data_IF_214307078687
#
_entry.id   IF_214307078687
#
_cell.length_a   1.000
_cell.length_b   1.000
_cell.length_c   1.000
_cell.angle_alpha   90.00
_cell.angle_beta   90.00
_cell.angle_gamma   90.00
#
_symmetry.space_group_name_H-M   'P 1'
#
loop_
_entity.id
_entity.type
_entity.pdbx_description
1 polymer ?
#
# COMPACT_ATOMS: atom_id res chain seq x y z
N UNK A 1 21.02 2.87 -4.26
CA UNK A 1 19.59 2.93 -4.96
C UNK A 1 18.80 3.57 -4.47
N UNK A 2 17.81 3.76 -5.49
CA UNK A 2 16.58 4.44 -4.23
C UNK A 2 15.06 3.73 -4.76
N UNK A 3 14.37 3.54 -4.35
CA UNK A 3 13.03 2.68 -4.55
C UNK A 3 11.62 3.75 -3.53
N UNK A 4 10.37 3.16 -3.69
CA UNK A 4 9.45 3.30 -3.40
C UNK A 4 8.40 3.02 -2.76
N UNK A 5 8.44 2.98 -1.66
CA UNK A 5 7.08 1.71 -0.96
C UNK A 5 5.68 2.53 -1.27
N UNK A 6 4.90 1.43 -2.21
CA UNK A 6 3.41 1.96 -2.53
C UNK A 6 2.69 1.02 -1.85
N UNK A 7 1.18 2.10 -1.38
CA UNK A 7 0.04 1.65 -0.94
C UNK A 7 -0.74 3.14 -1.28
N UNK A 8 -0.12 4.06 -2.22
CA UNK A 8 0.20 5.46 -1.88
C UNK A 8 1.25 5.56 -1.45
N UNK A 9 1.93 6.96 -1.28
CA UNK A 9 3.64 7.05 -1.28
C UNK A 9 3.29 7.08 0.41
N UNK A 10 3.81 6.05 0.94
CA UNK A 10 3.61 5.94 2.95
C UNK A 10 5.61 6.69 3.29
N UNK A 11 4.82 7.73 3.52
CA UNK A 11 6.00 8.42 4.36
C UNK A 11 5.87 7.76 5.99
N UNK A 12 7.08 7.71 6.58
CA UNK A 12 7.26 7.49 7.95
C UNK A 12 7.33 6.05 8.23
N UNK A 13 7.44 5.31 7.11
CA UNK A 13 7.70 4.04 6.77
C UNK A 13 8.92 3.92 7.24
N UNK A 14 9.50 3.04 8.64
CA UNK A 14 10.82 2.47 8.72
C UNK A 14 11.45 1.26 8.11
N UNK A 15 12.37 1.23 7.57
CA UNK A 15 13.34 0.06 7.02
C UNK A 15 14.52 0.14 7.21
N UNK A 16 15.22 -1.25 6.79
CA UNK A 16 16.28 -1.42 7.32
C UNK A 16 16.63 -2.43 6.11
N UNK A 17 18.04 -2.43 5.59
CA UNK A 17 18.76 -3.27 4.54
C UNK A 17 20.13 -3.81 5.80
N UNK A 18 21.44 -4.70 5.48
CA UNK A 18 22.70 -4.88 6.08
C UNK A 18 23.42 -3.80 6.28
N UNK A 19 22.89 -2.67 5.73
CA UNK A 19 23.96 -1.49 5.39
C UNK A 19 23.21 -0.22 5.86
N UNK A 20 21.97 -0.11 5.40
CA UNK A 20 20.85 1.28 5.65
C UNK A 20 19.78 0.90 6.87
N UNK A 21 19.50 2.13 7.51
CA UNK A 21 18.09 1.92 8.00
C UNK A 21 17.85 3.83 7.73
N UNK A 22 16.49 3.35 7.71
CA UNK A 22 15.70 5.02 7.41
C UNK A 22 14.56 4.73 7.49
N UNK A 23 13.98 6.04 7.32
CA UNK A 23 12.51 6.19 7.09
C UNK A 23 11.96 6.49 5.86
N UNK A 24 11.20 6.23 5.32
CA UNK A 24 10.26 6.84 4.34
C UNK A 24 10.38 7.98 4.12
N UNK A 25 10.25 8.81 2.99
CA UNK A 25 10.40 10.47 2.85
C UNK A 25 8.62 10.34 2.29
N UNK A 26 7.88 11.76 2.31
CA UNK A 26 6.88 12.33 2.14
C UNK A 26 6.69 11.32 0.53
N UNK A 27 6.99 11.44 -0.54
CA UNK A 27 6.90 10.51 -1.92
C UNK A 27 7.28 8.89 -1.73
N UNK A 28 7.31 8.54 -0.12
CA UNK A 28 7.56 6.91 -0.25
C UNK A 28 8.98 6.41 -0.09
N UNK A 29 9.79 7.12 -0.80
CA UNK A 29 11.46 7.09 -0.74
C UNK A 29 12.35 6.39 -0.06
N UNK A 30 12.54 4.78 -0.24
CA UNK A 30 13.85 4.09 0.60
C UNK A 30 14.88 4.11 -0.16
N UNK A 31 16.40 4.08 0.32
CA UNK A 31 17.50 3.73 -0.22
C UNK A 31 17.96 2.28 -0.01
N UNK A 32 18.62 1.76 -0.95
CA UNK A 32 18.95 0.18 -0.82
C UNK A 32 20.18 -0.09 -1.52
N UNK A 33 20.88 -0.58 -1.58
CA UNK A 33 21.85 -1.57 -1.99
C UNK A 33 21.58 -2.32 -2.91
N UNK A 34 21.98 -2.85 -4.87
CA UNK A 34 21.20 -3.80 -5.55
C UNK A 34 22.04 -5.19 -4.54
N UNK A 35 20.92 -6.17 -4.81
CA UNK A 35 21.37 -7.38 -3.67
C UNK A 35 20.74 -7.73 -2.89
N UNK A 36 20.55 -6.35 -2.19
CA UNK A 36 20.20 -6.16 -0.55
C UNK A 36 18.31 -6.89 -0.12
N UNK A 37 18.40 -7.76 0.82
CA UNK A 37 17.15 -7.56 1.53
C UNK A 37 16.87 -6.54 1.90
N UNK A 38 15.37 -5.96 2.13
CA UNK A 38 14.91 -4.62 2.70
C UNK A 38 13.71 -5.40 4.03
N UNK A 39 13.82 -5.09 4.61
CA UNK A 39 12.55 -5.06 5.90
C UNK A 39 11.71 -3.56 5.79
N UNK A 40 10.59 -3.71 6.33
CA UNK A 40 9.82 -2.51 6.37
C UNK A 40 9.24 -2.69 7.37
N UNK A 41 8.69 -2.05 8.39
CA UNK A 41 8.32 -2.18 10.23
C UNK A 41 7.54 -1.01 10.63
N UNK A 42 6.92 -1.16 11.46
CA UNK A 42 6.38 0.22 12.24
C UNK A 42 6.58 -0.03 13.99
N UNK A 43 7.70 0.60 14.15
CA UNK A 43 8.03 0.07 15.50
C UNK A 43 8.50 -0.59 16.07
N UNK A 44 7.86 -2.00 16.55
CA UNK A 44 7.91 -3.49 16.20
C UNK A 44 7.14 -4.28 15.44
N UNK A 45 6.13 -3.75 14.92
CA UNK A 45 5.26 -4.26 13.91
C UNK A 45 5.83 -4.77 12.48
N UNK A 46 6.15 -5.81 12.53
CA UNK A 46 6.93 -6.67 10.84
C UNK A 46 6.03 -6.33 10.46
N UNK A 47 6.08 -5.49 9.19
CA UNK A 47 5.49 -5.79 7.29
C UNK A 47 6.07 -6.83 6.84
N UNK A 48 7.44 -7.41 7.11
CA UNK A 48 8.11 -8.21 6.47
C UNK A 48 9.27 -7.85 5.22
N UNK A 49 9.95 -8.35 4.43
CA UNK A 49 11.00 -8.54 3.50
C UNK A 49 10.66 -8.82 2.26
N UNK A 50 11.78 -8.08 1.43
CA UNK A 50 12.06 -8.47 -0.25
C UNK A 50 13.01 -8.04 -0.50
N UNK A 51 13.29 -8.59 -1.82
CA UNK A 51 14.54 -7.96 -2.56
C UNK A 51 14.48 -6.48 -2.89
N UNK A 52 15.04 -5.27 -2.08
CA UNK A 52 15.40 -4.27 -3.01
C UNK A 52 15.37 -3.97 -4.02
N UNK A 53 13.94 -3.51 -4.51
CA UNK A 53 13.57 -2.84 -6.20
C UNK A 53 13.14 -1.36 -6.56
N UNK A 54 12.39 -0.47 -7.43
CA UNK A 54 12.40 0.63 -7.44
C UNK A 54 11.24 0.58 -6.93
N UNK A 55 10.16 -0.37 -7.06
CA UNK A 55 9.11 0.01 -6.29
C UNK A 55 8.34 -1.43 -5.90
N UNK A 56 8.25 -0.98 -4.18
CA UNK A 56 7.83 -2.03 -3.07
C UNK A 56 6.67 -1.81 -2.81
N UNK A 57 5.75 -2.79 -2.79
CA UNK A 57 3.95 -2.43 -2.38
C UNK A 57 3.91 -3.73 -1.22
N UNK A 58 2.59 -3.88 -0.42
CA UNK A 58 2.02 -4.90 0.17
C UNK A 58 2.50 -6.03 -0.41
N UNK A 59 1.97 -6.27 -1.52
CA UNK A 59 1.90 -7.67 -2.39
C UNK A 59 3.05 -8.32 -2.61
N UNK A 60 4.31 -7.27 -2.52
CA UNK A 60 6.27 -7.68 -2.35
C UNK A 60 6.46 -8.72 -1.46
N UNK A 61 5.80 -8.06 -0.20
CA UNK A 61 5.88 -8.30 1.19
C UNK A 61 5.11 -9.66 1.62
N UNK A 62 3.44 -9.99 0.94
CA UNK A 62 3.68 -11.21 1.02
C UNK A 62 3.69 -12.28 -0.35
N UNK A 63 3.28 -12.58 -1.22
CA UNK A 63 3.77 -13.65 -2.12
C UNK A 63 3.81 -12.78 -3.28
N UNK A 64 3.90 -11.61 -3.33
CA UNK A 64 4.67 -10.62 -5.01
C UNK A 64 2.92 -11.11 -6.30
N UNK A 65 2.48 -11.20 -5.80
CA UNK A 65 0.83 -11.58 -6.41
C UNK A 65 -0.57 -10.62 -5.80
N UNK A 66 -0.63 -10.60 -6.94
CA UNK A 66 -2.28 -9.17 -6.71
C UNK A 66 -3.45 -10.53 -6.69
N UNK A 67 -3.54 -10.56 -5.41
CA UNK A 67 -4.56 -11.73 -5.15
C UNK A 67 -5.92 -10.96 -3.65
N UNK A 68 -6.49 -10.91 -3.86
CA UNK A 68 -7.56 -10.17 -3.01
C UNK A 68 -7.66 -11.26 -1.86
N UNK A 69 -7.73 -12.15 -1.78
CA UNK A 69 -7.62 -13.06 -1.14
C UNK A 69 -6.65 -13.54 0.03
N UNK A 70 -5.62 -12.76 -0.65
CA UNK A 70 -4.23 -12.92 0.01
C UNK A 70 -4.52 -12.62 1.54
N UNK A 71 -4.51 -12.93 2.30
CA UNK A 71 -4.57 -12.37 3.74
C UNK A 71 -3.60 -11.26 3.96
N UNK A 72 -2.68 -11.36 4.15
CA UNK A 72 -1.11 -11.05 4.35
C UNK A 72 -1.15 -9.54 3.90
N UNK A 73 -1.09 -9.76 2.59
CA UNK A 73 -1.62 -8.37 1.57
C UNK A 73 -2.34 -7.52 1.82
N UNK A 74 -3.94 -8.27 1.96
CA UNK A 74 -5.07 -7.23 2.62
C UNK A 74 -5.03 -6.84 3.57
N UNK A 75 -4.43 -7.71 5.04
CA UNK A 75 -4.43 -6.84 6.50
C UNK A 75 -3.27 -5.82 6.24
N UNK A 76 -2.12 -5.94 5.50
CA UNK A 76 -1.61 -4.95 5.41
C UNK A 76 -1.83 -3.99 4.76
N UNK A 77 -2.87 -3.65 3.84
CA UNK A 77 -3.43 -2.65 3.28
C UNK A 77 -3.93 -1.99 4.14
N UNK A 78 -4.94 -2.42 4.80
CA UNK A 78 -5.99 -2.36 5.79
C UNK A 78 -5.40 -1.61 7.18
N UNK A 79 -4.14 -2.05 7.73
CA UNK A 79 -3.22 -1.11 8.16
C UNK A 79 -2.90 -0.11 8.11
N UNK A 80 -1.92 -0.15 6.94
CA UNK A 80 -1.13 1.22 6.35
C UNK A 80 -2.12 2.39 6.15
N UNK A 81 -3.58 2.39 5.75
CA UNK A 81 -4.80 3.11 4.86
C UNK A 81 -5.22 3.11 6.70
N UNK A 82 -5.69 2.49 7.13
CA UNK A 82 -6.13 3.07 8.32
C UNK A 82 -5.55 4.04 9.99
N UNK A 83 -4.02 3.88 9.69
CA UNK A 83 -2.91 4.23 10.09
C UNK A 83 -2.52 5.30 9.73
N UNK A 84 -3.11 5.80 8.77
CA UNK A 84 -2.62 7.30 8.12
C UNK A 84 -3.21 8.28 8.56
N UNK A 85 -2.66 9.59 8.95
CA UNK A 85 -2.81 10.76 10.49
C UNK A 85 -3.87 11.47 9.43
N UNK A 86 -4.68 11.43 8.56
CA UNK A 86 -5.52 12.70 8.35
C UNK A 86 -6.97 11.54 7.85
N UNK A 87 -6.23 10.04 7.73
CA UNK A 87 -7.01 8.87 7.06
C UNK A 87 -7.83 9.02 5.99
N UNK A 88 -6.96 9.85 5.00
CA UNK A 88 -7.60 10.01 3.32
C UNK A 88 -5.89 9.38 2.87
N UNK A 89 -5.97 7.97 2.78
CA UNK A 89 -4.83 7.38 1.81
C UNK A 89 -4.89 7.97 0.78
N UNK A 90 -5.73 8.60 -0.28
CA UNK A 90 -6.11 9.04 -1.41
C UNK A 90 -4.72 10.17 -1.75
N UNK A 91 -4.41 10.65 -0.29
CA UNK A 91 -3.56 12.18 -0.52
C UNK A 91 -2.12 12.11 -0.61
N UNK A 92 -1.91 10.39 -0.26
CA UNK A 92 -0.39 10.13 0.57
C UNK A 92 -1.12 9.03 1.63
N UNK A 93 -0.11 8.48 2.71
CA UNK A 93 -0.42 7.75 3.68
C UNK A 93 1.00 8.04 4.90
N UNK A 94 0.58 8.61 5.63
CA UNK A 94 1.63 9.40 6.76
C UNK A 94 1.58 8.83 8.39
N UNK A 95 2.69 8.03 8.24
CA UNK A 95 2.84 7.19 9.72
C UNK A 95 3.87 8.20 10.55
N UNK A 96 3.24 8.43 11.78
CA UNK A 96 3.82 9.32 12.52
C UNK A 96 5.17 8.96 13.35
N UNK A 97 5.86 9.46 13.99
CA UNK A 97 6.54 8.94 15.10
C UNK A 97 5.80 8.65 16.10
N UNK A 98 5.08 9.27 16.56
CA UNK A 98 3.72 8.67 17.72
C UNK A 98 3.31 7.31 17.09
N UNK A 99 2.96 7.23 16.41
CA UNK A 99 2.81 5.99 15.80
C UNK A 99 3.37 4.55 15.85
N UNK A 100 4.80 5.31 15.25
CA UNK A 100 6.22 4.22 15.61
C UNK A 100 6.33 3.79 17.05
N UNK A 101 6.29 4.95 18.06
CA UNK A 101 6.38 4.78 19.06
C UNK A 101 5.29 4.21 19.84
N UNK A 102 4.22 4.12 19.56
CA UNK A 102 2.93 3.39 20.30
C UNK A 102 3.14 1.90 19.97
N UNK A 103 3.63 1.06 18.57
CA UNK A 103 3.87 0.30 17.91
C UNK A 103 4.99 -0.53 18.47
N UNK A 104 5.63 -0.06 19.42
CA UNK A 104 6.93 -0.94 20.58
C UNK A 104 6.28 -1.64 21.01
N UNK A 105 6.50 -2.97 21.02
CA UNK A 105 6.08 -4.29 21.75
C UNK A 105 5.06 -4.65 20.86
N UNK A 106 4.38 -3.97 19.88
CA UNK A 106 3.35 -4.64 19.50
C UNK A 106 3.65 -5.38 18.27
N UNK A 107 2.86 -6.57 18.32
CA UNK A 107 2.98 -7.26 17.25
C UNK A 107 1.46 -7.97 16.44
N UNK A 108 1.18 -7.72 15.15
CA UNK A 108 0.24 -7.91 14.66
C UNK A 108 0.55 -9.06 13.32
N UNK A 109 -0.34 -10.57 13.39
CA UNK A 109 -0.60 -11.32 12.12
C UNK A 109 -1.30 -11.21 11.05
N UNK A 110 -0.30 -10.50 10.05
CA UNK A 110 -1.07 -10.19 8.83
C UNK A 110 -1.40 -11.03 7.75
N UNK A 111 -0.79 -12.84 8.50
CA UNK A 111 -1.34 -13.75 7.74
C UNK A 111 -2.73 -14.34 8.44
N UNK A 112 -3.31 -13.47 9.04
CA UNK A 112 -4.48 -14.38 9.65
C UNK A 112 -6.17 -14.15 9.12
N UNK A 113 -6.87 -14.43 9.17
CA UNK A 113 -8.38 -14.27 8.48
C UNK A 113 -8.52 -12.99 8.06
N UNK A 114 -8.71 -12.62 6.79
CA UNK A 114 -8.94 -11.04 7.10
C UNK A 114 -10.10 -10.34 7.40
N UNK A 115 -11.07 -11.39 7.75
CA UNK A 115 -12.38 -10.99 8.53
C UNK A 115 -12.03 -10.67 9.98
N UNK A 116 -10.96 -11.27 10.88
CA UNK A 116 -10.63 -11.53 11.92
C UNK A 116 -9.77 -10.35 12.35
N UNK A 117 -8.93 -9.76 11.48
CA UNK A 117 -7.63 -8.65 11.57
C UNK A 117 -8.04 -7.45 12.82
N UNK A 118 -8.90 -6.89 11.98
CA UNK A 118 -9.57 -5.60 12.84
C UNK A 118 -10.30 -5.76 13.94
N UNK A 119 -10.57 -7.22 14.35
CA UNK A 119 -11.54 -7.77 15.65
C UNK A 119 -10.20 -8.40 16.36
N UNK A 120 -8.89 -8.82 16.13
CA UNK A 120 -7.85 -9.28 17.00
C UNK A 120 -7.93 -8.15 18.16
N UNK A 121 -7.38 -8.61 19.39
CA UNK A 121 -7.21 -8.29 20.24
C UNK A 121 -5.54 -7.04 20.45
N UNK A 122 -4.28 -7.66 19.81
CA UNK A 122 -3.46 -6.59 19.22
C UNK A 122 -4.02 -5.67 18.87
N UNK A 123 -4.58 -5.63 17.54
CA UNK A 123 -4.79 -4.60 16.70
C UNK A 123 -5.70 -3.57 17.40
N UNK A 124 -6.98 -4.28 18.46
CA UNK A 124 -7.85 -3.32 19.36
C UNK A 124 -6.77 -2.56 20.02
N UNK A 125 -5.83 -3.21 21.06
CA UNK A 125 -5.30 -2.60 22.05
C UNK A 125 -4.24 -1.78 21.44
N UNK A 126 -3.63 -1.76 19.96
CA UNK A 126 -2.67 -1.10 19.65
C UNK A 126 -3.57 0.93 19.12
N UNK A 127 -5.00 0.34 18.18
CA UNK A 127 -5.84 1.13 17.72
C UNK A 127 -6.30 1.97 18.95
N UNK A 128 -6.59 1.87 19.56
CA UNK A 128 -7.01 2.54 20.64
C UNK A 128 -6.05 2.76 21.59
N UNK A 129 -4.20 2.42 22.15
CA UNK A 129 -3.35 3.26 22.24
C UNK A 129 -3.26 4.20 21.61
N UNK A 130 -3.42 4.42 20.13
CA UNK A 130 -3.21 6.02 19.30
C UNK A 130 -4.48 7.07 19.62
N UNK A 131 -5.39 6.02 19.76
CA UNK A 131 -6.64 7.37 20.11
C UNK A 131 -6.75 7.66 21.76
N UNK A 132 -6.02 6.67 22.66
CA UNK A 132 -5.68 7.32 24.15
C UNK A 132 -4.46 8.43 24.16
N UNK A 133 -3.65 7.92 23.23
CA UNK A 133 -2.32 9.10 23.47
C UNK A 133 -2.86 10.19 22.94
N UNK A 134 -4.15 10.68 21.91
CA UNK A 134 -4.04 11.08 21.15
C UNK A 134 -3.11 11.30 19.78
N UNK A 135 -2.93 10.30 18.95
CA UNK A 135 -1.94 10.42 18.11
C UNK A 135 -2.48 11.23 16.98
N UNK A 136 -3.66 10.46 16.49
CA UNK A 136 -4.32 10.88 15.35
C UNK A 136 -5.35 12.01 15.46
N UNK A 137 -5.04 13.34 14.57
CA UNK A 137 -5.34 14.71 14.62
C UNK A 137 -7.03 14.46 14.61
N UNK A 138 -7.45 15.28 14.87
CA UNK A 138 -9.26 15.65 15.49
C UNK A 138 -9.99 14.91 16.04
N UNK A 139 -9.43 13.84 16.78
CA UNK A 139 -10.02 12.66 17.49
C UNK A 139 -11.25 11.86 16.84
N UNK A 140 -10.98 12.32 15.18
CA UNK A 140 -11.69 11.33 14.76
C UNK A 140 -11.51 9.92 14.85
N UNK A 141 -12.96 9.42 14.80
CA UNK A 141 -12.88 7.76 14.86
C UNK A 141 -12.05 7.20 13.65
N UNK A 142 -10.99 7.10 13.55
CA UNK A 142 -10.17 5.92 12.61
C UNK A 142 -10.76 4.69 12.84
N UNK A 143 -11.86 4.69 12.08
CA UNK A 143 -12.45 3.54 12.26
C UNK A 143 -11.30 2.81 10.94
N UNK A 144 -11.67 1.35 10.86
CA UNK A 144 -10.90 0.84 10.23
C UNK A 144 -11.35 0.63 9.19
N UNK A 145 -10.67 0.91 7.53
CA UNK A 145 -11.41 0.75 6.47
C UNK A 145 -11.67 -0.93 5.94
N UNK A 146 -12.83 -1.09 5.25
CA UNK A 146 -12.94 -2.48 4.60
C UNK A 146 -11.78 -2.93 3.86
N UNK A 147 -11.93 -4.00 4.17
CA UNK A 147 -10.54 -5.16 3.05
C UNK A 147 -10.88 -4.42 1.29
N UNK A 148 -12.18 -4.04 1.19
CA UNK A 148 -12.47 -4.22 0.04
C UNK A 148 -12.21 -2.64 -0.28
N UNK A 149 -12.50 -1.81 0.23
CA UNK A 149 -11.98 -0.62 0.33
C UNK A 149 -10.57 -0.06 0.36
N UNK A 150 -9.42 -0.81 1.21
CA UNK A 150 -8.47 -1.01 0.87
C UNK A 150 -7.75 -1.47 -0.19
N UNK A 151 -8.23 -2.69 -1.01
CA UNK A 151 -7.86 -3.39 -2.13
C UNK A 151 -8.28 -2.30 -3.29
N UNK A 152 -9.10 -1.33 -3.72
CA UNK A 152 -9.99 -0.38 -4.54
C UNK A 152 -8.90 0.62 -4.17
N UNK A 153 -8.66 1.27 -3.25
CA UNK A 153 -7.40 2.25 -3.30
C UNK A 153 -6.65 1.85 -4.09
N UNK A 154 -5.68 0.68 -3.49
CA UNK A 154 -4.28 0.06 -4.21
C UNK A 154 -4.76 -0.31 -5.41
N UNK A 155 -5.67 -0.88 -5.87
CA UNK A 155 -5.72 -0.67 -7.54
C UNK A 155 -5.39 0.54 -8.46
N UNK A 156 -6.32 1.41 -7.61
CA UNK A 156 -6.59 3.33 -8.04
C UNK A 156 -5.17 3.27 -7.75
N UNK A 157 -4.01 3.46 -6.96
CA UNK A 157 -2.37 3.85 -6.80
C UNK A 157 -1.77 3.08 -7.53
N UNK A 158 -2.15 1.76 -8.31
CA UNK A 158 -1.17 1.12 -9.22
C UNK A 158 -1.55 1.97 -10.40
N UNK A 159 -2.62 1.71 -10.98
CA UNK A 159 -3.47 2.19 -12.41
C UNK A 159 -2.58 4.09 -12.32
N UNK A 160 -2.43 4.95 -11.50
CA UNK A 160 -1.89 5.88 -11.72
C UNK A 160 -0.60 6.01 -12.01
N UNK A 161 0.08 5.22 -11.22
CA UNK A 161 1.57 4.39 -11.61
C UNK A 161 1.65 3.59 -12.56
N UNK A 162 0.66 3.29 -13.64
CA UNK A 162 0.90 2.54 -14.39
C UNK A 162 1.49 1.16 -14.23
N UNK A 163 1.26 0.46 -13.02
CA UNK A 163 2.04 -0.83 -12.66
C UNK A 163 0.69 -1.55 -12.93
N UNK A 164 0.92 -3.31 -13.32
CA UNK A 164 0.22 -4.33 -13.25
C UNK A 164 0.74 -5.62 -13.15
N UNK A 165 0.16 -6.18 -11.98
CA UNK A 165 0.21 -6.96 -11.41
C UNK A 165 -0.31 -8.31 -12.25
N UNK A 166 0.40 -9.51 -12.73
CA UNK A 166 -0.75 -10.46 -13.12
C UNK A 166 -1.56 -11.26 -11.97
N UNK A 167 -3.08 -10.60 -12.66
CA UNK A 167 -3.85 -11.28 -11.72
C UNK A 167 -4.32 -12.47 -11.39
N UNK A 168 -4.30 -13.32 -10.27
CA UNK A 168 -4.25 -14.66 -10.46
C UNK A 168 -5.58 -15.28 -10.55
N UNK A 169 -6.32 -14.65 -11.34
CA UNK A 169 -7.21 -15.48 -12.70
C UNK A 169 -6.91 -15.69 -13.75
N UNK A 170 -5.83 -15.48 -14.53
CA UNK A 170 -5.59 -15.53 -15.94
C UNK A 170 -6.72 -15.13 -16.80
N UNK A 171 -6.90 -14.13 -16.74
CA UNK A 171 -7.83 -13.49 -17.69
C UNK A 171 -6.91 -12.01 -18.05
N UNK A 172 -5.79 -12.48 -18.60
CA UNK A 172 -4.89 -11.11 -19.67
C UNK A 172 -5.62 -9.68 -19.49
N UNK A 173 -5.09 -8.82 -19.10
CA UNK A 173 -5.77 -7.79 -19.68
C UNK A 173 -4.97 -7.27 -21.26
N UNK A 174 -6.46 -7.13 -22.32
CA UNK A 174 -6.50 -7.12 -23.44
C UNK A 174 -6.29 -5.38 -23.48
N UNK A 175 -5.61 -4.57 -23.20
CA UNK A 175 -5.47 -3.68 -23.67
C UNK A 175 -5.19 -3.20 -25.24
N UNK A 176 -6.20 -2.75 -25.52
CA UNK A 176 -6.41 -2.10 -26.51
C UNK A 176 -6.24 -0.62 -26.42
N UNK A 177 -5.19 0.09 -26.72
CA UNK A 177 -5.13 1.39 -26.71
C UNK A 177 -5.00 1.80 -28.28
N UNK A 178 -5.43 3.33 -29.29
CA UNK A 178 -5.31 3.61 -29.88
C UNK A 178 -6.90 3.26 -30.87
N UNK A 179 -7.26 4.45 -31.80
CA UNK A 179 -6.80 5.87 -31.47
C UNK A 179 -7.74 6.40 -32.15
N UNK A 180 -8.17 7.83 -31.62
CA UNK A 180 -8.81 8.63 -32.36
C UNK A 180 -8.24 9.50 -33.00
N UNK A 181 -8.21 9.68 -34.55
CA UNK A 181 -7.67 11.09 -35.30
C UNK A 181 -8.28 11.50 -36.42
N UNK A 182 -8.83 12.58 -36.74
CA UNK A 182 -8.51 13.32 -38.63
C UNK A 182 -9.99 13.44 -39.21
N UNK A 183 -10.35 14.47 -38.80
CA UNK A 183 -11.09 15.08 -40.43
C UNK A 183 -10.86 14.91 -41.28
N UNK A 184 -11.25 14.45 -42.63
CA UNK A 184 -11.01 14.70 -44.01
C UNK A 184 -12.43 14.47 -44.88
N UNK A 185 -12.98 15.13 -46.00
CA UNK A 185 -13.84 15.72 -46.65
C UNK A 185 -13.86 15.10 -48.00
N UNK A 186 -14.66 14.40 -48.58
CA UNK A 186 -14.68 13.76 -50.13
C UNK A 186 -16.20 13.50 -50.29
N UNK A 187 -16.66 13.99 -51.59
CA UNK A 187 -18.01 13.90 -51.98
C UNK A 187 -18.36 12.62 -52.62
N UNK A 188 -19.53 12.15 -53.11
CA UNK A 188 -19.94 12.02 -54.19
C UNK A 188 -19.73 11.23 -55.34
N UNK A 189 -20.50 9.75 -55.70
CA UNK A 189 -21.50 9.73 -56.17
C UNK A 189 -22.37 8.64 -56.64
N UNK A 190 -23.29 8.33 -56.37
CA UNK A 190 -24.72 8.33 -57.34
C UNK A 190 -24.77 6.55 -57.69
N UNK A 191 -25.39 5.70 -58.21
CA UNK A 191 -25.89 3.92 -58.34
C UNK A 191 -25.55 3.80 -59.68
N UNK A 192 -25.73 2.82 -59.54
CA UNK A 192 -26.90 1.79 -61.15
C UNK A 192 -27.12 0.96 -60.42
#
# INVERSE_FOLDING_TARGET
>A
MSGIFLDSPVEGLQYETPTIQGTTDSQGHFSYHEGEVIHFHVGDIDLGQTNGQEIITPMHLADGVMDQNNPTAGNMLVFLQTLDADGDPTNGILITPGMQQDAMGVHLDFSQDQNQFTTDANWIEYMDSLKQNGIFSNHMTHTPISTEQAWSHMQTTMQQYGLSYPDSTGQGDQTMHGDSSGMGQGQALGPM
#
